data_IF_342536015902
#
_entry.id   IF_342536015902
#
_cell.length_a   1.000
_cell.length_b   1.000
_cell.length_c   1.000
_cell.angle_alpha   90.00
_cell.angle_beta   90.00
_cell.angle_gamma   90.00
#
_symmetry.space_group_name_H-M   'P 1'
#
loop_
_entity.id
_entity.type
_entity.pdbx_description
1 polymer ?
#
# COMPACT_ATOMS: atom_id res chain seq x y z
N UNK A 1 51.76 -19.57 -5.14
CA UNK A 1 51.05 -19.59 -3.36
C UNK A 1 49.77 -19.69 -3.45
N UNK A 2 48.84 -20.63 -3.18
CA UNK A 2 47.74 -20.84 -3.54
C UNK A 2 47.24 -21.40 -2.16
N UNK A 3 46.36 -20.57 -1.10
CA UNK A 3 46.04 -21.14 0.51
C UNK A 3 44.82 -22.18 -0.05
N UNK A 4 44.74 -23.39 0.35
CA UNK A 4 43.66 -23.84 0.42
C UNK A 4 42.57 -23.38 1.22
N UNK A 5 41.08 -23.00 1.46
CA UNK A 5 40.00 -23.30 1.63
C UNK A 5 39.94 -24.38 2.35
N UNK A 6 39.54 -24.73 3.71
CA UNK A 6 38.78 -25.25 4.47
C UNK A 6 37.88 -25.40 5.07
N UNK A 7 36.30 -26.21 4.40
CA UNK A 7 35.36 -25.76 4.78
C UNK A 7 34.83 -26.30 6.13
N UNK A 8 35.43 -26.93 6.75
CA UNK A 8 35.54 -27.81 8.46
C UNK A 8 35.85 -27.03 9.44
N UNK A 9 36.56 -25.69 8.95
CA UNK A 9 36.73 -24.62 10.56
C UNK A 9 35.52 -23.46 11.29
N UNK A 10 34.23 -23.99 10.34
CA UNK A 10 33.38 -23.34 10.54
C UNK A 10 32.30 -23.56 11.78
N UNK A 11 32.80 -24.38 12.36
CA UNK A 11 31.95 -25.01 13.71
C UNK A 11 32.60 -25.33 15.36
N UNK A 12 32.96 -24.01 15.84
CA UNK A 12 33.08 -23.99 17.19
C UNK A 12 33.62 -22.86 17.52
N UNK A 13 32.26 -21.66 17.47
CA UNK A 13 32.22 -21.38 18.92
C UNK A 13 30.71 -20.73 18.47
N UNK A 14 30.11 -21.20 19.09
CA UNK A 14 28.31 -20.84 19.47
C UNK A 14 28.70 -19.75 20.82
N UNK A 15 28.35 -18.45 20.16
CA UNK A 15 28.20 -17.04 21.04
C UNK A 15 26.65 -17.47 22.38
N UNK A 16 27.04 -17.99 23.50
CA UNK A 16 25.76 -18.13 24.50
C UNK A 16 24.96 -17.08 24.58
N UNK A 17 23.57 -17.80 24.50
CA UNK A 17 22.79 -16.66 24.28
C UNK A 17 22.47 -15.59 25.27
N UNK A 18 22.76 -14.81 24.95
CA UNK A 18 22.74 -13.15 25.63
C UNK A 18 21.49 -12.91 25.70
N UNK A 19 21.14 -12.85 26.74
CA UNK A 19 19.45 -12.26 27.17
C UNK A 19 18.95 -11.85 26.32
N UNK A 20 17.72 -12.56 26.09
CA UNK A 20 16.37 -12.12 26.16
C UNK A 20 16.08 -10.35 25.36
N UNK A 21 16.06 -10.67 24.20
CA UNK A 21 15.12 -9.51 23.29
C UNK A 21 14.00 -8.71 24.89
N UNK A 22 15.09 -7.65 25.18
CA UNK A 22 14.70 -6.58 26.32
C UNK A 22 13.55 -5.86 25.46
N UNK A 23 12.48 -6.39 25.74
CA UNK A 23 11.09 -5.82 25.43
C UNK A 23 11.36 -4.24 24.89
N UNK A 24 11.67 -3.92 23.46
CA UNK A 24 11.91 -2.38 23.44
C UNK A 24 11.20 -1.36 24.13
N UNK A 25 11.22 -0.51 24.65
CA UNK A 25 10.22 0.23 25.64
C UNK A 25 8.96 1.53 24.53
N UNK A 26 8.06 0.08 24.99
CA UNK A 26 7.02 0.68 23.91
C UNK A 26 6.20 2.08 24.38
N UNK A 27 6.94 2.82 25.50
CA UNK A 27 6.37 3.78 26.33
C UNK A 27 6.20 5.19 25.55
N UNK A 28 6.80 5.75 25.09
CA UNK A 28 7.06 7.09 24.63
C UNK A 28 7.28 7.31 23.23
N UNK A 29 8.28 6.73 22.37
CA UNK A 29 9.13 6.67 21.16
C UNK A 29 7.42 6.28 20.33
N UNK A 30 7.09 4.98 20.79
CA UNK A 30 6.01 4.57 19.63
C UNK A 30 4.53 5.50 19.45
N UNK A 31 4.26 6.25 20.34
CA UNK A 31 3.24 7.61 20.32
C UNK A 31 3.82 8.32 19.52
N UNK A 32 4.95 8.82 19.34
CA UNK A 32 5.55 9.94 18.61
C UNK A 32 5.61 9.15 17.17
N UNK A 33 6.03 8.13 16.85
CA UNK A 33 6.09 7.33 15.70
C UNK A 33 4.61 7.59 14.98
N UNK A 34 3.45 6.98 15.51
CA UNK A 34 2.32 7.13 15.56
C UNK A 34 1.99 8.26 14.79
N UNK A 35 2.15 9.50 15.60
CA UNK A 35 1.58 10.95 14.99
C UNK A 35 2.26 11.09 13.93
N UNK A 36 3.59 10.49 13.65
CA UNK A 36 4.66 11.00 12.58
C UNK A 36 4.35 10.24 11.32
N UNK A 37 3.73 9.09 11.28
CA UNK A 37 3.44 8.66 10.46
C UNK A 37 1.78 9.08 9.62
N UNK A 38 0.70 8.91 11.08
CA UNK A 38 -0.39 9.84 11.17
C UNK A 38 -0.52 11.46 9.93
N UNK A 39 0.66 11.72 10.66
CA UNK A 39 0.64 13.06 9.76
C UNK A 39 0.82 13.21 8.37
N UNK A 40 1.57 12.61 8.46
CA UNK A 40 1.83 12.16 6.07
C UNK A 40 0.99 11.75 5.40
N UNK A 41 0.04 10.81 6.01
CA UNK A 41 -1.16 9.93 5.87
C UNK A 41 -2.24 11.38 6.06
N UNK A 42 -2.37 12.00 6.93
CA UNK A 42 -3.15 12.57 6.77
C UNK A 42 -3.13 14.27 5.90
N UNK A 43 -1.89 14.43 5.16
CA UNK A 43 -1.71 15.56 4.53
C UNK A 43 -2.02 14.78 3.02
N UNK A 44 -1.48 13.70 3.16
CA UNK A 44 -1.89 12.82 1.83
C UNK A 44 -3.28 12.50 1.32
N UNK A 45 -4.34 12.29 2.71
CA UNK A 45 -5.69 12.38 2.35
C UNK A 45 -5.81 13.50 2.14
N UNK A 46 -5.46 14.63 2.59
CA UNK A 46 -6.08 15.79 2.73
C UNK A 46 -6.03 16.58 1.14
N UNK A 47 -4.90 16.30 0.73
CA UNK A 47 -4.40 16.70 -1.00
C UNK A 47 -4.99 15.84 -1.88
N UNK A 48 -5.05 14.26 -1.76
CA UNK A 48 -6.01 13.34 -2.71
C UNK A 48 -7.47 13.65 -2.64
N UNK A 49 -8.22 14.11 -1.34
CA UNK A 49 -9.63 14.50 -1.36
C UNK A 49 -10.02 15.68 -0.91
N UNK A 50 -9.15 16.68 -0.90
CA UNK A 50 -9.52 18.07 -1.50
C UNK A 50 -9.49 19.22 -2.24
N UNK A 51 -9.88 19.98 -2.36
CA UNK A 51 -9.21 21.59 -2.82
C UNK A 51 -7.93 22.30 -1.99
N UNK A 52 -6.96 21.08 -1.37
CA UNK A 52 -6.14 21.64 -0.41
C UNK A 52 -5.31 22.87 -0.45
N UNK A 53 -4.92 23.50 0.07
CA UNK A 53 -4.09 24.97 -0.09
C UNK A 53 -2.51 24.17 -0.49
N UNK A 54 -1.76 24.93 -1.38
CA UNK A 54 -0.49 24.62 -1.49
C UNK A 54 0.84 24.48 -0.51
N UNK A 55 0.29 24.75 0.23
CA UNK A 55 1.11 24.34 1.35
C UNK A 55 0.87 23.10 2.23
N UNK A 56 -0.07 22.30 1.64
CA UNK A 56 -0.47 20.82 2.49
C UNK A 56 0.82 20.19 1.47
N UNK A 57 0.83 20.13 0.23
CA UNK A 57 1.72 19.69 -0.44
C UNK A 57 3.38 20.09 -0.48
N UNK A 58 3.21 21.41 0.11
CA UNK A 58 4.66 21.71 0.74
C UNK A 58 5.24 20.63 1.89
N UNK A 59 4.39 20.58 3.00
CA UNK A 59 4.28 19.29 3.95
C UNK A 59 4.54 18.00 3.59
N UNK A 60 4.07 17.60 2.65
CA UNK A 60 4.31 16.75 2.35
C UNK A 60 5.42 16.40 1.43
N UNK A 61 6.35 17.04 0.99
CA UNK A 61 7.58 16.99 0.05
C UNK A 61 8.74 17.27 1.15
N UNK A 62 8.06 18.47 2.20
CA UNK A 62 9.32 18.79 3.01
C UNK A 62 9.31 17.28 4.25
N UNK A 63 8.56 16.35 3.97
CA UNK A 63 8.76 14.95 5.10
C UNK A 63 9.64 13.77 4.65
N UNK A 64 9.77 14.09 3.08
CA UNK A 64 10.52 13.12 2.19
C UNK A 64 12.02 13.56 1.97
N UNK A 65 12.93 12.34 2.42
CA UNK A 65 14.14 12.41 2.48
C UNK A 65 14.61 12.77 0.70
N UNK A 66 15.92 13.58 0.42
CA UNK A 66 16.12 13.77 -0.26
C UNK A 66 16.04 12.42 -1.45
N UNK A 67 16.55 11.15 -1.13
CA UNK A 67 16.66 10.25 -1.59
C UNK A 67 15.68 8.75 -1.51
N UNK A 68 14.43 9.81 -1.11
CA UNK A 68 13.68 8.87 -0.98
C UNK A 68 13.00 7.93 -2.00
N UNK A 69 12.80 6.73 -1.78
CA UNK A 69 12.13 5.68 -2.76
C UNK A 69 10.75 5.36 -2.33
N UNK A 70 9.69 4.96 -3.16
CA UNK A 70 8.58 3.99 -2.97
C UNK A 70 8.45 2.50 -3.79
N UNK A 71 7.93 1.27 -3.20
CA UNK A 71 7.64 0.54 -3.41
C UNK A 71 6.43 0.46 -3.81
N UNK A 72 5.38 0.56 -4.44
CA UNK A 72 4.12 1.01 -4.71
C UNK A 72 3.57 -0.46 -4.72
N UNK A 73 2.28 -1.05 -5.09
CA UNK A 73 1.48 -2.00 -4.68
C UNK A 73 1.56 -2.49 -6.04
N UNK A 74 1.33 -2.45 -6.87
CA UNK A 74 1.96 -2.49 -8.33
C UNK A 74 3.41 -3.62 -8.64
N UNK A 75 4.13 -3.76 -7.38
CA UNK A 75 5.58 -3.61 -7.18
C UNK A 75 6.38 -3.06 -7.83
N UNK A 76 6.07 -1.21 -8.57
CA UNK A 76 7.00 -0.75 -9.44
C UNK A 76 7.41 0.35 -7.94
N UNK A 77 8.94 0.43 -8.34
CA UNK A 77 9.73 1.64 -7.77
C UNK A 77 9.57 3.13 -8.43
N UNK A 78 9.12 3.99 -7.58
CA UNK A 78 9.15 5.31 -7.88
C UNK A 78 10.20 5.99 -6.98
N UNK A 79 11.53 7.00 -7.34
CA UNK A 79 11.82 8.23 -7.05
C UNK A 79 11.11 9.01 -6.57
N UNK A 80 11.77 9.92 -5.64
CA UNK A 80 10.97 11.19 -5.31
C UNK A 80 10.43 11.89 -6.05
N UNK A 81 10.99 12.45 -6.86
CA UNK A 81 10.54 13.18 -8.06
C UNK A 81 9.65 12.64 -8.94
N UNK A 82 9.52 11.30 -9.38
CA UNK A 82 8.73 10.54 -9.88
C UNK A 82 7.40 10.66 -8.96
N UNK A 83 7.52 10.38 -7.33
CA UNK A 83 6.42 10.36 -6.45
C UNK A 83 5.81 11.79 -6.20
N UNK A 84 6.47 12.84 -6.29
CA UNK A 84 5.79 14.05 -6.11
C UNK A 84 5.23 13.88 -6.92
N UNK A 85 5.61 14.18 -8.21
CA UNK A 85 4.98 14.73 -9.78
C UNK A 85 3.43 13.88 -9.79
N UNK A 86 3.46 12.91 -9.40
CA UNK A 86 2.28 11.86 -9.37
C UNK A 86 1.48 12.31 -8.25
N UNK A 87 2.11 12.78 -7.19
CA UNK A 87 1.32 13.50 -6.16
C UNK A 87 0.49 14.75 -6.71
N UNK A 88 1.51 15.67 -6.74
CA UNK A 88 1.12 16.84 -7.22
C UNK A 88 -0.18 16.76 -8.33
N UNK A 89 -0.04 15.87 -9.49
CA UNK A 89 -1.34 15.53 -10.36
C UNK A 89 -2.21 15.17 -9.64
N UNK A 90 -2.34 14.60 -8.71
CA UNK A 90 -3.80 13.50 -8.00
C UNK A 90 -4.23 14.30 -7.49
N UNK A 91 -4.10 15.93 -7.23
CA UNK A 91 -4.87 16.63 -6.46
C UNK A 91 -6.06 16.48 -6.28
N UNK A 92 -7.19 16.80 -5.52
CA UNK A 92 -8.49 16.12 -5.46
C UNK A 92 -9.02 15.06 -6.62
N UNK A 93 -7.81 13.75 -6.52
CA UNK A 93 -8.41 12.96 -7.41
C UNK A 93 -9.46 11.68 -6.96
N UNK A 94 -9.52 11.99 -5.70
CA UNK A 94 -10.20 11.02 -4.69
C UNK A 94 -11.52 11.72 -3.36
N UNK A 95 -11.90 12.77 -4.13
CA UNK A 95 -12.77 13.36 -3.30
C UNK A 95 -13.18 12.63 -2.17
N UNK A 96 -13.06 13.36 -1.11
CA UNK A 96 -13.60 12.88 0.15
C UNK A 96 -13.07 11.21 1.08
N UNK A 97 -11.81 11.22 0.34
CA UNK A 97 -10.67 10.29 0.85
C UNK A 97 -10.29 10.23 2.31
N UNK A 98 -10.67 9.53 3.27
CA UNK A 98 -9.38 9.27 4.27
C UNK A 98 -8.57 8.10 4.06
N UNK A 99 -7.50 8.48 5.08
CA UNK A 99 -6.40 7.54 5.22
C UNK A 99 -6.08 7.30 6.74
N UNK A 100 -6.73 5.91 7.12
CA UNK A 100 -6.82 5.39 8.78
C UNK A 100 -5.42 4.66 8.53
N UNK A 101 -4.69 5.13 9.97
CA UNK A 101 -3.31 4.42 9.83
C UNK A 101 -3.83 3.34 11.37
N UNK A 102 -3.13 2.15 11.69
CA UNK A 102 -3.91 1.17 12.33
C UNK A 102 -2.04 0.53 12.56
N UNK A 103 -2.08 -0.50 13.72
CA UNK A 103 -0.70 -1.34 13.76
C UNK A 103 0.27 -0.99 13.83
N UNK A 104 0.77 0.48 14.32
CA UNK A 104 2.09 0.91 13.78
C UNK A 104 3.03 0.12 15.03
N UNK A 105 3.80 -0.33 14.11
CA UNK A 105 5.32 -1.22 14.94
C UNK A 105 6.33 -0.69 14.88
N UNK A 106 7.26 -0.43 15.44
CA UNK A 106 8.58 -0.18 15.39
C UNK A 106 9.24 -1.83 15.29
N UNK A 107 9.71 -2.13 13.81
CA UNK A 107 10.82 -3.22 13.84
C UNK A 107 11.90 -3.36 14.32
N UNK A 108 12.58 -2.17 13.94
CA UNK A 108 13.93 -2.46 14.32
C UNK A 108 14.95 -0.70 14.16
N UNK A 109 15.82 -0.24 14.98
CA UNK A 109 16.00 0.70 15.14
C UNK A 109 17.64 0.86 15.03
N UNK A 110 18.44 1.43 14.59
CA UNK A 110 19.78 1.44 14.45
C UNK A 110 20.40 3.07 13.86
N UNK A 111 21.08 3.60 14.73
CA UNK A 111 21.64 5.14 14.94
C UNK A 111 20.40 5.55 14.54
N UNK A 112 20.53 6.28 13.59
CA UNK A 112 19.43 7.41 12.73
C UNK A 112 18.27 6.73 12.30
N UNK A 113 18.46 5.56 12.17
CA UNK A 113 17.08 4.61 11.25
C UNK A 113 16.42 4.34 11.85
N UNK A 114 14.78 4.57 11.40
CA UNK A 114 13.89 3.54 11.77
C UNK A 114 13.64 2.91 11.38
N UNK A 115 12.90 1.45 11.37
CA UNK A 115 12.17 0.89 10.57
C UNK A 115 10.67 0.42 11.40
N UNK A 116 9.65 0.27 10.34
CA UNK A 116 8.26 1.11 10.64
C UNK A 116 7.82 -0.03 10.09
N UNK A 117 6.31 -0.72 10.57
CA UNK A 117 5.82 -1.43 10.01
C UNK A 117 4.06 -0.94 10.22
N UNK A 118 3.20 -0.57 9.72
CA UNK A 118 1.80 -0.49 9.85
C UNK A 118 0.84 -0.78 8.97
N UNK A 119 -0.63 -0.80 9.18
CA UNK A 119 -1.68 -0.61 8.18
C UNK A 119 -1.86 0.23 7.72
N UNK A 120 -2.05 0.90 6.17
CA UNK A 120 -2.79 2.17 5.95
C UNK A 120 -4.13 1.60 4.93
N UNK A 121 -5.18 2.57 5.89
CA UNK A 121 -6.34 1.95 4.97
C UNK A 121 -7.07 3.33 4.15
N UNK A 122 -7.84 3.10 2.55
CA UNK A 122 -8.44 4.10 2.22
C UNK A 122 -9.81 3.96 2.37
N UNK A 123 -10.42 4.86 2.48
CA UNK A 123 -12.03 5.17 3.06
C UNK A 123 -12.34 6.30 2.10
N UNK A 124 -14.05 6.16 1.64
CA UNK A 124 -14.37 7.25 1.29
C UNK A 124 -15.86 7.10 1.63
N UNK A 125 -16.11 7.78 3.12
CA UNK A 125 -17.73 8.03 3.66
C UNK A 125 -16.95 6.46 4.74
N UNK A 126 -18.27 5.56 4.52
CA UNK A 126 -18.32 4.60 5.43
C UNK A 126 -18.01 3.28 4.62
N UNK A 127 -17.62 3.56 3.27
CA UNK A 127 -16.91 2.50 2.20
C UNK A 127 -15.27 2.46 2.42
N UNK A 128 -14.35 0.93 3.09
CA UNK A 128 -13.46 1.29 2.67
C UNK A 128 -12.89 0.68 1.28
N UNK A 129 -11.96 1.08 0.53
CA UNK A 129 -11.55 1.36 -0.85
C UNK A 129 -10.21 0.30 -1.06
N UNK A 130 -9.30 0.58 -0.46
CA UNK A 130 -8.08 -0.57 -0.34
C UNK A 130 -7.67 -0.71 1.03
N UNK A 131 -6.89 -1.46 1.07
CA UNK A 131 -6.22 -1.86 2.73
C UNK A 131 -4.33 -2.13 1.93
N UNK A 132 -3.40 -1.54 2.66
CA UNK A 132 -2.32 -1.96 2.62
C UNK A 132 -1.52 -2.09 3.94
N UNK A 133 -0.19 -3.40 3.59
CA UNK A 133 0.82 -3.08 4.91
C UNK A 133 1.76 -2.29 4.22
N UNK A 134 2.30 -1.13 4.73
CA UNK A 134 3.18 -0.69 4.77
C UNK A 134 4.46 -0.87 5.77
N UNK A 135 5.74 -1.19 5.29
CA UNK A 135 6.99 -1.10 5.80
C UNK A 135 7.62 0.21 5.31
N UNK A 136 8.23 0.95 5.91
CA UNK A 136 8.61 2.66 6.24
C UNK A 136 10.25 2.25 7.00
N UNK A 137 11.33 3.38 6.54
CA UNK A 137 12.25 3.55 6.70
C UNK A 137 12.62 4.67 6.82
N UNK A 138 12.95 5.45 8.18
CA UNK A 138 12.77 6.95 8.54
C UNK A 138 14.15 6.96 9.02
N UNK A 139 14.29 8.08 8.34
CA UNK A 139 15.57 8.63 9.01
C UNK A 139 15.66 10.21 9.94
N UNK A 140 16.40 10.19 11.17
CA UNK A 140 15.87 10.75 12.22
C UNK A 140 17.37 11.48 12.66
N UNK A 141 17.16 12.91 12.83
CA UNK A 141 18.41 13.70 13.73
C UNK A 141 17.89 13.56 14.74
N UNK A 142 17.33 12.81 15.82
CA UNK A 142 16.68 13.29 16.79
C UNK A 142 15.78 14.31 16.93
N UNK A 143 15.12 15.38 16.12
CA UNK A 143 14.30 16.07 15.86
C UNK A 143 13.49 15.71 15.09
N UNK A 144 13.83 15.42 13.62
CA UNK A 144 12.81 15.60 12.36
C UNK A 144 12.96 14.21 11.98
N UNK A 145 12.00 13.57 11.47
CA UNK A 145 11.89 12.59 10.75
C UNK A 145 11.34 12.12 9.31
N UNK A 146 12.45 11.93 8.54
CA UNK A 146 12.39 11.71 6.84
C UNK A 146 12.07 10.98 6.12
N UNK A 147 11.12 10.52 5.44
CA UNK A 147 10.37 8.97 4.78
C UNK A 147 12.01 8.63 4.31
N UNK A 148 12.63 7.73 3.99
CA UNK A 148 13.26 7.67 3.07
C UNK A 148 13.22 6.24 1.95
N UNK A 149 12.58 5.47 2.74
CA UNK A 149 11.77 4.09 1.69
C UNK A 149 10.93 3.96 2.05
N UNK A 150 9.28 3.68 1.58
CA UNK A 150 8.34 2.82 1.91
C UNK A 150 8.42 1.91 1.16
N UNK A 151 7.34 0.70 0.90
CA UNK A 151 7.07 -0.57 0.25
C UNK A 151 5.66 -0.86 0.90
N UNK A 152 4.91 -0.67 -0.30
CA UNK A 152 3.04 -1.32 0.38
C UNK A 152 3.24 -2.69 -0.13
N UNK A 153 2.46 -3.44 0.42
CA UNK A 153 1.97 -4.46 0.25
C UNK A 153 0.48 -4.46 0.04
N UNK A 154 -0.27 -4.67 -0.91
CA UNK A 154 -2.31 -4.51 -0.90
C UNK A 154 -1.84 -5.99 0.12
N UNK A 155 -3.68 -5.73 1.02
CA UNK A 155 -4.18 -6.52 2.26
C UNK A 155 -5.24 -6.98 1.15
N UNK A 156 -5.42 -8.05 0.66
CA UNK A 156 -6.60 -8.37 0.01
C UNK A 156 -7.91 -8.50 1.11
N UNK A 157 -9.51 -8.27 0.44
CA UNK A 157 -10.33 -8.62 1.57
C UNK A 157 -10.46 -9.49 1.68
N UNK A 158 -11.11 -10.29 3.02
CA UNK A 158 -11.18 -11.96 3.12
C UNK A 158 -12.39 -11.99 2.38
N UNK A 159 -12.10 -13.16 1.48
CA UNK A 159 -13.28 -13.39 0.80
C UNK A 159 -14.66 -13.52 1.57
N UNK A 160 -15.52 -12.83 1.40
CA UNK A 160 -16.77 -12.35 1.91
C UNK A 160 -17.25 -14.15 2.02
N UNK A 161 -17.62 -14.90 3.11
CA UNK A 161 -18.14 -16.35 3.11
C UNK A 161 -19.16 -16.50 2.11
N UNK A 162 -18.59 -17.08 0.81
CA UNK A 162 -20.44 -17.54 0.06
C UNK A 162 -21.70 -17.79 1.03
N UNK A 163 -22.57 -16.89 0.65
CA UNK A 163 -23.96 -17.15 1.31
C UNK A 163 -24.20 -18.56 0.97
N UNK A 164 -24.53 -19.83 1.84
CA UNK A 164 -24.81 -20.62 1.99
C UNK A 164 -25.40 -20.88 0.28
N UNK A 165 -25.22 -21.80 -0.78
CA UNK A 165 -25.92 -21.47 -2.49
C UNK A 165 -27.34 -22.19 -1.61
N UNK A 166 -28.26 -21.56 -1.87
CA UNK A 166 -29.94 -21.68 -1.90
C UNK A 166 -30.12 -23.20 -2.32
N UNK A 167 -30.46 -23.31 -1.57
CA UNK A 167 -30.36 -25.28 -1.56
C UNK A 167 -31.19 -25.61 -2.70
N UNK A 168 -30.98 -26.34 -3.78
CA UNK A 168 -31.67 -26.34 -4.66
C UNK A 168 -32.94 -27.05 -4.69
N UNK A 169 -34.18 -25.97 -4.37
CA UNK A 169 -35.40 -25.74 -4.82
C UNK A 169 -35.98 -26.70 -5.60
N UNK A 170 -35.92 -27.99 -5.34
CA UNK A 170 -36.52 -29.09 -6.49
C UNK A 170 -37.79 -28.65 -7.89
N UNK A 171 -37.09 -28.36 -8.75
CA UNK A 171 -37.89 -27.79 -9.64
C UNK A 171 -38.98 -28.84 -10.22
N UNK A 172 -40.51 -28.26 -10.25
CA UNK A 172 -41.61 -29.07 -10.67
C UNK A 172 -41.49 -29.05 -12.47
N UNK A 173 -41.73 -29.95 -12.93
CA UNK A 173 -41.33 -30.57 -14.28
C UNK A 173 -42.68 -29.59 -14.91
N UNK A 174 -42.11 -28.78 -15.90
CA UNK A 174 -42.95 -27.94 -16.95
C UNK A 174 -42.97 -28.73 -17.83
N UNK A 175 -43.94 -29.38 -18.51
CA UNK A 175 -44.34 -29.81 -19.80
C UNK A 175 -44.30 -29.17 -20.75
N UNK A 176 -43.52 -29.19 -22.09
CA UNK A 176 -44.17 -28.35 -23.30
C UNK A 176 -43.96 -26.86 -23.56
N UNK A 177 -43.16 -27.00 -24.48
CA UNK A 177 -43.71 -26.56 -26.12
C UNK A 177 -42.86 -26.62 -27.08
N UNK A 178 -42.72 -27.31 -28.55
CA UNK A 178 -42.60 -27.34 -29.71
C UNK A 178 -41.44 -25.59 -30.03
N UNK A 179 -40.63 -26.46 -30.73
CA UNK A 179 -39.30 -25.88 -31.89
C UNK A 179 -40.53 -25.04 -32.88
N UNK A 180 -39.67 -23.61 -33.50
CA UNK A 180 -40.00 -23.42 -34.59
C UNK A 180 -38.78 -22.65 -34.95
N UNK A 181 -38.04 -22.73 -36.31
CA UNK A 181 -36.92 -22.52 -36.54
C UNK A 181 -37.28 -21.07 -37.32
N UNK A 182 -35.98 -20.19 -37.40
CA UNK A 182 -35.48 -19.31 -38.50
C UNK A 182 -35.85 -18.18 -39.24
N UNK A 183 -35.23 -17.56 -40.01
CA UNK A 183 -33.87 -17.23 -39.67
C UNK A 183 -33.31 -15.54 -40.70
N UNK A 184 -32.52 -15.21 -40.19
CA UNK A 184 -31.57 -14.22 -41.72
C UNK A 184 -32.00 -12.48 -41.38
N UNK A 185 -31.02 -11.24 -40.93
CA UNK A 185 -30.74 -10.00 -41.17
C UNK A 185 -29.44 -9.36 -40.48
N UNK A 186 -28.15 -9.81 -41.06
CA UNK A 186 -27.71 -8.97 -42.03
C UNK A 186 -27.02 -7.47 -41.89
N UNK A 187 -25.47 -7.26 -41.72
CA UNK A 187 -24.86 -6.58 -42.25
C UNK A 187 -24.68 -5.29 -41.53
N UNK A 188 -23.41 -4.52 -41.08
CA UNK A 188 -22.96 -3.30 -40.89
C UNK A 188 -22.75 -2.38 -40.06
N UNK A 189 -21.86 -2.00 -39.37
CA UNK A 189 -20.33 -1.37 -40.18
C UNK A 189 -19.72 -0.58 -39.38
N UNK A 190 -18.06 -0.78 -39.65
CA UNK A 190 -17.30 0.56 -38.86
C UNK A 190 -16.97 0.56 -37.78
N UNK A 191 -16.03 0.78 -37.41
CA UNK A 191 -14.69 1.10 -37.14
C UNK A 191 -14.41 2.49 -36.30
N UNK A 192 -12.98 2.39 -35.37
CA UNK A 192 -13.12 4.32 -34.60
C UNK A 192 -12.16 3.18 -33.33
N UNK A 193 -11.05 2.99 -33.82
CA UNK A 193 -9.87 2.95 -32.52
C UNK A 193 -9.83 4.21 -31.84
N UNK A 194 -10.11 4.06 -30.41
CA UNK A 194 -9.32 4.62 -29.25
C UNK A 194 -8.90 4.41 -28.61
N UNK A 195 -7.34 5.12 -29.22
CA UNK A 195 -6.09 4.44 -28.39
C UNK A 195 -6.13 5.11 -26.85
N UNK A 196 -7.26 5.19 -25.93
CA UNK A 196 -6.89 5.89 -24.95
C UNK A 196 -5.34 5.25 -24.08
N UNK A 197 -4.36 6.07 -24.32
CA UNK A 197 -3.23 5.55 -23.07
C UNK A 197 -3.85 5.70 -22.05
N UNK A 198 -3.85 4.79 -21.58
CA UNK A 198 -4.44 4.72 -19.71
C UNK A 198 -3.13 5.05 -18.90
N UNK A 199 -3.31 6.48 -18.93
CA UNK A 199 -2.41 6.95 -17.69
C UNK A 199 -2.85 5.55 -16.54
N UNK A 200 -2.40 5.22 -15.92
CA UNK A 200 -2.38 4.17 -15.05
C UNK A 200 -2.52 4.69 -13.91
N UNK A 201 -3.22 5.85 -13.13
CA UNK A 201 -3.27 6.28 -11.92
C UNK A 201 -3.32 5.13 -11.11
N UNK A 202 -1.88 5.66 -10.33
CA UNK A 202 -1.22 4.88 -9.01
C UNK A 202 -1.64 5.23 -7.95
N UNK A 203 -2.97 3.70 -8.16
CA UNK A 203 -3.32 3.30 -6.98
C UNK A 203 -2.20 3.13 -5.66
N UNK A 204 -2.50 4.78 -4.86
CA UNK A 204 -2.17 4.71 -3.40
C UNK A 204 -2.92 3.54 -2.66
#
# INVERSE_FOLDING_TARGET
MRGRFDPRRWRAEEPAPEKAYETAGFGADGVELADIITALHFDLAEWLGSDAPPKVFDRISGALDERFTSVVTTGQTVDRETFLAGIWSARNVMAGVEIEVSDVQEIARSGQLIVVRFVAENRIGAVKTGSRTVTALLVTDGRTHLWRTVHETSVPEPARPAAPEPAASAEPEQSGTARDEDPAGDSGVEAGGDASTGMRIIRL
#
